data_IF_953445372465
#
_entry.id   IF_953445372465
#
_cell.length_a   1.000
_cell.length_b   1.000
_cell.length_c   1.000
_cell.angle_alpha   90.00
_cell.angle_beta   90.00
_cell.angle_gamma   90.00
#
_symmetry.space_group_name_H-M   'P 1'
#
loop_
_entity.id
_entity.type
_entity.pdbx_description
1 polymer ?
#
# COMPACT_ATOMS: atom_id res chain seq x y z
N UNK A 1 -29.11 -13.12 29.75
CA UNK A 1 -27.96 -13.12 29.30
C UNK A 1 -27.80 -14.80 28.42
N UNK A 2 -28.25 -15.26 27.84
CA UNK A 2 -28.06 -16.91 26.89
C UNK A 2 -26.22 -17.15 25.97
N UNK A 3 -25.25 -17.70 26.33
CA UNK A 3 -24.12 -17.81 26.26
C UNK A 3 -24.29 -18.60 24.88
N UNK A 4 -23.69 -18.32 23.75
CA UNK A 4 -23.73 -18.93 22.73
C UNK A 4 -22.46 -19.74 22.71
N UNK A 5 -22.04 -20.90 22.71
CA UNK A 5 -20.87 -21.72 22.60
C UNK A 5 -20.50 -21.68 21.29
N UNK A 6 -19.19 -21.32 20.56
CA UNK A 6 -18.32 -21.49 19.58
C UNK A 6 -17.87 -22.81 19.47
N UNK A 7 -18.62 -23.56 18.11
CA UNK A 7 -17.83 -25.05 17.81
C UNK A 7 -16.49 -24.55 16.51
N UNK A 8 -15.47 -24.83 16.77
CA UNK A 8 -13.97 -25.14 16.04
C UNK A 8 -14.47 -25.75 15.30
N UNK A 9 -14.94 -26.09 13.58
CA UNK A 9 -14.46 -26.92 13.08
C UNK A 9 -13.34 -26.68 12.39
N UNK A 10 -12.09 -27.59 12.74
CA UNK A 10 -10.86 -28.12 12.28
C UNK A 10 -10.98 -28.56 10.81
N UNK A 11 -10.83 -28.54 9.61
CA UNK A 11 -10.83 -28.83 8.38
C UNK A 11 -9.66 -29.39 7.88
N UNK A 12 -9.23 -31.02 8.06
CA UNK A 12 -7.76 -31.31 7.80
C UNK A 12 -8.05 -31.61 6.73
N UNK A 13 -6.85 -30.74 5.69
CA UNK A 13 -6.68 -31.18 4.75
C UNK A 13 -5.98 -32.16 3.88
N UNK A 14 -6.17 -33.28 3.68
CA UNK A 14 -5.07 -34.14 3.35
C UNK A 14 -4.83 -34.19 1.87
N UNK A 15 -3.10 -34.09 2.11
CA UNK A 15 -2.15 -33.90 0.49
C UNK A 15 -2.18 -35.25 -0.16
N UNK A 16 -2.63 -35.69 -1.16
CA UNK A 16 -2.55 -36.74 -2.16
C UNK A 16 -1.30 -36.41 -3.01
N UNK A 17 0.12 -36.54 -2.63
CA UNK A 17 0.93 -36.66 -3.49
C UNK A 17 1.22 -38.04 -4.55
N UNK A 18 0.37 -37.98 -5.87
CA UNK A 18 1.12 -38.75 -6.72
C UNK A 18 2.20 -38.72 -7.16
N UNK A 19 3.53 -39.06 -7.27
CA UNK A 19 4.71 -39.08 -7.28
C UNK A 19 4.57 -39.94 -8.65
N UNK A 20 5.16 -39.76 -10.07
CA UNK A 20 5.64 -40.40 -11.31
C UNK A 20 7.14 -40.23 -11.60
N UNK A 21 7.45 -40.93 -11.57
CA UNK A 21 9.08 -41.49 -11.67
C UNK A 21 9.65 -42.68 -13.00
N UNK A 22 10.82 -41.59 -14.15
CA UNK A 22 11.24 -42.52 -14.83
C UNK A 22 10.39 -42.45 -16.31
N UNK A 23 11.14 -43.12 -17.27
CA UNK A 23 12.51 -43.45 -17.69
C UNK A 23 13.31 -42.30 -18.32
N UNK A 24 14.53 -42.19 -18.38
CA UNK A 24 14.81 -41.88 -19.82
C UNK A 24 15.09 -43.06 -20.67
N UNK A 25 15.76 -42.64 -22.12
CA UNK A 25 16.13 -42.91 -23.08
C UNK A 25 16.91 -42.31 -23.91
N UNK A 26 17.92 -42.11 -23.98
CA UNK A 26 18.59 -41.53 -25.28
C UNK A 26 19.23 -42.58 -25.95
N UNK A 27 19.43 -42.21 -27.43
CA UNK A 27 19.48 -42.45 -28.90
C UNK A 27 19.87 -41.56 -30.00
N UNK A 28 21.45 -41.55 -29.93
CA UNK A 28 21.80 -41.49 -31.34
C UNK A 28 20.74 -41.30 -32.65
N UNK A 29 21.38 -40.53 -33.58
CA UNK A 29 22.77 -39.50 -33.84
C UNK A 29 22.33 -38.72 -34.96
N UNK A 30 23.59 -37.93 -35.61
CA UNK A 30 23.65 -37.08 -36.81
C UNK A 30 22.45 -36.13 -37.03
N UNK A 31 23.57 -34.77 -37.92
CA UNK A 31 24.55 -34.05 -37.80
C UNK A 31 24.89 -32.76 -38.16
N UNK A 32 25.87 -32.53 -38.98
CA UNK A 32 26.02 -30.83 -39.80
C UNK A 32 26.11 -29.52 -38.84
N UNK A 33 26.91 -29.06 -38.08
CA UNK A 33 28.10 -28.20 -38.31
C UNK A 33 27.20 -26.70 -38.05
N UNK A 34 27.01 -25.69 -37.52
CA UNK A 34 27.38 -24.44 -37.64
C UNK A 34 27.61 -23.75 -36.57
N UNK A 35 29.07 -23.54 -35.91
CA UNK A 35 29.27 -22.85 -34.95
C UNK A 35 29.70 -21.55 -35.21
N UNK A 36 28.93 -20.49 -34.03
CA UNK A 36 29.27 -19.42 -34.26
C UNK A 36 29.64 -18.99 -32.78
N UNK A 37 30.85 -18.17 -32.13
CA UNK A 37 31.32 -17.80 -31.31
C UNK A 37 30.33 -17.12 -29.97
N UNK A 38 30.81 -17.47 -28.70
CA UNK A 38 32.45 -17.15 -28.06
C UNK A 38 32.22 -18.06 -26.86
N UNK A 39 33.79 -17.85 -26.42
CA UNK A 39 34.08 -18.03 -25.25
C UNK A 39 33.61 -17.88 -23.83
N UNK A 40 33.74 -18.09 -22.45
CA UNK A 40 34.89 -19.37 -22.31
C UNK A 40 34.70 -19.11 -20.61
N UNK A 41 34.63 -20.49 -19.60
CA UNK A 41 35.30 -20.90 -18.43
C UNK A 41 34.13 -19.80 -17.72
N UNK A 42 34.10 -20.47 -16.06
CA UNK A 42 35.50 -21.63 -15.47
C UNK A 42 34.56 -21.98 -14.05
N UNK A 43 35.01 -22.44 -13.28
CA UNK A 43 35.27 -23.87 -12.70
C UNK A 43 34.92 -23.84 -11.12
N UNK A 44 33.98 -24.57 -10.14
CA UNK A 44 33.98 -25.32 -8.65
C UNK A 44 35.13 -25.65 -8.10
N UNK A 45 35.57 -25.70 -6.92
CA UNK A 45 34.98 -25.31 -6.14
C UNK A 45 35.90 -25.27 -4.74
N UNK A 46 35.27 -24.45 -3.54
CA UNK A 46 35.69 -25.21 -1.81
C UNK A 46 37.35 -25.23 -1.23
N UNK A 47 36.85 -24.37 -0.07
CA UNK A 47 37.79 -24.76 1.22
C UNK A 47 37.60 -23.68 1.88
N UNK A 48 37.28 -23.60 3.36
CA UNK A 48 37.29 -24.84 4.93
C UNK A 48 38.88 -24.23 4.91
N UNK A 49 39.05 -23.95 6.53
CA UNK A 49 38.42 -23.62 7.29
C UNK A 49 38.16 -21.86 8.20
N UNK A 50 38.43 -21.64 9.62
CA UNK A 50 38.66 -22.46 10.61
C UNK A 50 38.38 -20.85 11.85
N UNK A 51 38.77 -21.41 13.15
CA UNK A 51 38.93 -20.36 14.39
C UNK A 51 37.91 -19.77 14.96
N UNK A 52 36.96 -19.66 15.70
CA UNK A 52 36.83 -19.46 17.24
C UNK A 52 37.16 -18.47 18.00
N UNK A 53 35.82 -17.74 18.53
CA UNK A 53 36.08 -17.41 19.72
C UNK A 53 36.73 -16.68 20.68
N UNK A 54 36.77 -15.76 21.35
CA UNK A 54 35.34 -15.58 22.39
C UNK A 54 35.69 -14.16 23.28
N UNK A 55 34.78 -13.89 23.45
CA UNK A 55 33.72 -12.66 24.17
C UNK A 55 34.47 -11.73 25.78
N UNK A 56 33.76 -11.47 26.24
CA UNK A 56 33.18 -10.59 27.70
C UNK A 56 34.79 -9.00 27.62
N UNK A 57 34.18 -8.65 28.86
CA UNK A 57 32.72 -8.33 29.82
C UNK A 57 32.59 -7.56 30.60
N UNK A 58 31.69 -6.30 30.47
CA UNK A 58 31.27 -5.59 31.95
C UNK A 58 31.86 -4.35 32.82
N UNK A 59 31.25 -3.06 32.96
CA UNK A 59 31.51 -1.99 33.78
C UNK A 59 32.41 -1.51 34.80
N UNK A 60 32.63 -0.24 35.09
CA UNK A 60 32.18 0.50 36.56
C UNK A 60 31.53 1.79 36.37
N UNK A 61 31.27 1.71 37.64
CA UNK A 61 30.36 3.02 38.00
C UNK A 61 30.64 4.07 39.46
N UNK A 62 30.33 5.40 39.06
CA UNK A 62 30.28 6.20 40.14
C UNK A 62 29.32 6.76 39.88
N UNK A 63 28.30 7.65 41.23
CA UNK A 63 27.40 8.65 41.76
C UNK A 63 28.76 9.65 42.55
N UNK A 64 27.96 10.89 42.09
CA UNK A 64 28.11 12.08 42.96
C UNK A 64 27.38 12.87 43.60
N UNK A 65 27.11 13.60 44.51
CA UNK A 65 25.88 14.64 45.12
C UNK A 65 25.92 15.97 45.00
N UNK A 66 24.67 16.52 44.34
CA UNK A 66 23.88 17.27 45.13
C UNK A 66 24.85 18.86 44.98
N UNK A 67 24.00 19.74 44.97
CA UNK A 67 23.55 21.17 45.78
C UNK A 67 22.25 21.95 44.54
N UNK A 68 21.74 22.51 45.67
CA UNK A 68 20.68 23.50 45.67
C UNK A 68 21.04 24.99 44.73
N UNK A 69 20.63 25.75 43.91
CA UNK A 69 20.36 27.16 44.07
C UNK A 69 18.57 27.76 43.53
N UNK A 70 18.40 28.59 44.65
CA UNK A 70 17.01 28.83 44.16
C UNK A 70 17.06 30.37 44.14
N UNK A 71 16.80 30.91 42.70
CA UNK A 71 16.87 32.22 42.08
C UNK A 71 15.10 32.42 41.69
N UNK A 72 14.93 33.23 42.60
CA UNK A 72 13.61 33.77 42.56
C UNK A 72 14.21 35.05 41.39
N UNK A 73 12.72 34.96 40.37
CA UNK A 73 12.47 36.15 39.41
C UNK A 73 10.59 35.81 38.93
N UNK A 74 9.65 36.78 39.59
CA UNK A 74 8.90 36.89 39.57
C UNK A 74 8.41 38.08 38.20
N UNK A 75 8.37 37.37 37.10
CA UNK A 75 7.87 38.24 35.62
C UNK A 75 6.15 37.54 35.25
N UNK A 76 5.74 38.47 35.19
CA UNK A 76 3.79 38.10 34.66
C UNK A 76 3.75 37.71 32.70
N UNK A 77 3.68 36.55 33.28
CA UNK A 77 2.85 36.00 31.78
C UNK A 77 1.44 35.92 32.03
N UNK A 78 1.32 37.20 31.31
CA UNK A 78 -0.11 37.67 30.83
C UNK A 78 -0.75 36.14 29.86
N UNK A 79 -2.02 35.89 30.83
CA UNK A 79 -2.75 35.02 30.13
C UNK A 79 -3.41 35.03 29.73
N UNK A 80 -3.05 34.23 27.82
CA UNK A 80 -3.18 34.20 26.78
C UNK A 80 -4.81 33.64 26.93
N UNK A 81 -5.72 34.21 26.73
CA UNK A 81 -6.84 33.63 26.04
C UNK A 81 -7.32 32.89 25.18
N UNK A 82 -6.16 31.44 24.76
CA UNK A 82 -6.45 31.01 23.51
C UNK A 82 -7.67 30.55 23.16
N UNK A 83 -8.24 31.29 22.65
CA UNK A 83 -9.55 30.56 22.02
C UNK A 83 -9.75 29.97 20.73
N UNK A 84 -9.03 28.73 21.26
CA UNK A 84 -8.87 27.49 19.98
C UNK A 84 -10.28 27.41 19.32
N UNK A 85 -10.64 28.05 18.21
CA UNK A 85 -11.28 28.09 17.37
C UNK A 85 -10.78 27.64 16.19
N UNK A 86 -10.64 26.22 15.92
CA UNK A 86 -9.57 24.89 15.15
C UNK A 86 -9.91 25.90 13.66
N UNK A 87 -10.14 26.96 13.25
CA UNK A 87 -9.20 27.29 11.66
C UNK A 87 -8.81 25.71 10.83
N UNK A 88 -9.60 25.22 10.38
CA UNK A 88 -9.05 23.84 9.40
C UNK A 88 -8.02 24.46 8.44
N UNK A 89 -6.90 24.04 8.71
CA UNK A 89 -6.11 24.11 8.26
C UNK A 89 -5.65 23.09 6.47
N UNK A 90 -5.84 24.60 5.55
CA UNK A 90 -6.13 24.24 4.05
C UNK A 90 -4.78 24.83 3.12
N UNK A 91 -4.13 23.76 2.00
CA UNK A 91 -3.23 24.84 0.90
C UNK A 91 -4.05 25.66 -0.07
N UNK A 92 -3.61 26.68 0.12
CA UNK A 92 -3.98 27.88 -0.88
C UNK A 92 -4.08 27.70 -2.45
N UNK A 93 -4.35 28.03 -3.20
CA UNK A 93 -5.02 28.11 -4.62
C UNK A 93 -4.43 26.59 -5.53
N UNK A 94 -5.01 25.80 -4.33
CA UNK A 94 -4.58 24.33 -5.54
C UNK A 94 -5.92 24.14 -5.57
N UNK A 95 -6.76 23.99 -5.02
CA UNK A 95 -8.07 23.59 -5.19
C UNK A 95 -8.45 22.93 -6.37
N UNK A 96 -8.66 24.04 -7.64
CA UNK A 96 -9.09 24.18 -8.85
C UNK A 96 -8.23 23.25 -10.02
N UNK A 97 -6.60 23.18 -9.65
CA UNK A 97 -6.06 22.12 -9.97
C UNK A 97 -6.47 21.23 -9.92
N UNK A 98 -6.16 20.31 -8.90
CA UNK A 98 -6.58 18.75 -8.75
C UNK A 98 -7.96 18.75 -8.99
N UNK A 99 -9.04 19.00 -8.92
CA UNK A 99 -10.06 19.07 -9.33
C UNK A 99 -10.09 18.68 -11.29
N UNK A 100 -9.24 19.90 -11.56
CA UNK A 100 -9.57 19.66 -12.89
C UNK A 100 -8.66 18.21 -13.31
N UNK A 101 -7.59 18.61 -12.95
CA UNK A 101 -7.18 16.77 -12.95
C UNK A 101 -7.97 15.46 -12.97
N UNK A 102 -8.81 15.32 -11.62
CA UNK A 102 -9.63 14.68 -11.27
C UNK A 102 -10.71 14.36 -12.26
N UNK A 103 -11.21 15.49 -12.74
CA UNK A 103 -11.80 15.36 -13.80
C UNK A 103 -11.35 15.04 -15.23
N UNK A 104 -9.89 15.15 -15.71
CA UNK A 104 -9.65 15.26 -17.05
C UNK A 104 -9.39 13.27 -16.81
N UNK A 105 -9.01 13.03 -15.46
CA UNK A 105 -8.77 11.28 -15.57
C UNK A 105 -10.51 10.68 -15.95
N UNK A 106 -11.49 11.32 -15.47
CA UNK A 106 -12.72 10.50 -15.47
C UNK A 106 -12.78 10.87 -16.98
N UNK A 107 -12.76 11.82 -17.74
CA UNK A 107 -12.49 12.39 -19.75
C UNK A 107 -11.78 11.60 -20.01
N UNK A 108 -10.58 10.83 -19.99
CA UNK A 108 -9.67 10.22 -20.30
C UNK A 108 -10.35 8.44 -20.07
N UNK A 109 -10.62 7.89 -19.08
CA UNK A 109 -10.85 6.66 -18.83
C UNK A 109 -12.55 6.73 -19.92
N UNK A 110 -13.60 7.95 -19.87
CA UNK A 110 -14.86 7.53 -20.92
C UNK A 110 -14.29 7.64 -22.33
N UNK A 111 -12.98 7.72 -23.04
CA UNK A 111 -12.35 8.09 -23.96
C UNK A 111 -11.73 6.57 -24.20
N UNK A 112 -11.73 5.26 -23.01
CA UNK A 112 -11.32 4.18 -23.77
C UNK A 112 -12.17 3.63 -24.67
N UNK A 113 -11.16 2.77 -25.22
CA UNK A 113 -11.54 1.81 -26.43
C UNK A 113 -12.64 0.51 -25.78
N UNK A 114 -11.95 -0.05 -24.43
CA UNK A 114 -12.67 -0.64 -23.36
C UNK A 114 -14.23 -0.43 -22.76
N UNK A 115 -14.38 1.24 -23.00
CA UNK A 115 -15.66 1.86 -22.54
C UNK A 115 -17.05 1.17 -22.98
N UNK A 116 -17.19 1.05 -24.38
CA UNK A 116 -18.14 0.43 -24.96
C UNK A 116 -18.55 -0.89 -24.56
N UNK A 117 -17.55 -1.50 -24.43
CA UNK A 117 -17.98 -3.09 -24.17
C UNK A 117 -17.86 -3.32 -22.32
N UNK A 118 -17.40 -2.73 -21.64
CA UNK A 118 -17.89 -2.06 -20.44
C UNK A 118 -19.08 -1.76 -19.78
N UNK A 119 -19.39 -1.16 -20.51
CA UNK A 119 -20.65 -0.27 -20.33
C UNK A 119 -22.16 -1.30 -20.70
N UNK A 120 -21.74 -2.43 -21.59
CA UNK A 120 -21.86 -3.55 -22.45
C UNK A 120 -22.04 -5.15 -21.12
N UNK A 121 -20.92 -5.05 -20.33
CA UNK A 121 -21.08 -5.70 -19.21
C UNK A 121 -20.41 -6.95 -20.06
N UNK A 122 -19.41 -6.77 -20.72
CA UNK A 122 -18.65 -7.35 -21.40
C UNK A 122 -17.52 -7.52 -20.31
N UNK A 123 -17.35 -8.71 -19.26
CA UNK A 123 -16.55 -8.85 -18.01
C UNK A 123 -14.94 -8.42 -18.13
N UNK A 124 -14.51 -8.75 -18.87
CA UNK A 124 -13.12 -9.08 -20.00
C UNK A 124 -12.77 -7.46 -19.69
N UNK A 125 -14.10 -6.51 -20.58
CA UNK A 125 -13.63 -5.20 -20.85
C UNK A 125 -14.20 -4.22 -19.63
N UNK A 126 -14.97 -4.54 -18.64
CA UNK A 126 -15.15 -4.36 -16.94
C UNK A 126 -13.81 -4.36 -16.42
N UNK A 127 -13.49 -5.36 -16.28
CA UNK A 127 -12.26 -5.69 -15.70
C UNK A 127 -11.20 -4.61 -15.68
N UNK A 128 -10.75 -4.54 -17.39
CA UNK A 128 -9.73 -3.89 -17.60
C UNK A 128 -9.76 -1.99 -17.51
N UNK A 129 -11.45 -1.55 -17.37
CA UNK A 129 -11.78 -0.78 -16.99
C UNK A 129 -11.85 0.19 -16.01
N UNK A 130 -12.22 -0.70 -15.07
CA UNK A 130 -12.03 -0.62 -13.63
C UNK A 130 -10.49 -0.91 -13.13
N UNK A 131 -9.79 -1.87 -13.96
CA UNK A 131 -8.45 -1.71 -12.95
C UNK A 131 -7.51 -0.51 -13.59
N UNK A 132 -7.74 -0.08 -14.91
CA UNK A 132 -7.08 1.21 -15.37
C UNK A 132 -7.58 2.66 -14.38
N UNK A 133 -8.79 2.67 -14.32
CA UNK A 133 -9.54 3.39 -13.54
C UNK A 133 -8.48 3.26 -11.89
N UNK A 134 -8.79 2.49 -11.17
CA UNK A 134 -8.30 2.23 -10.09
C UNK A 134 -6.76 2.85 -10.02
N UNK A 135 -6.11 2.45 -10.96
CA UNK A 135 -4.46 2.63 -11.33
C UNK A 135 -4.62 4.29 -11.40
N UNK A 136 -4.97 4.88 -12.50
CA UNK A 136 -5.12 6.37 -13.02
C UNK A 136 -5.91 7.22 -11.01
N UNK A 137 -6.79 7.31 -10.49
CA UNK A 137 -6.74 7.72 -9.35
C UNK A 137 -6.44 7.61 -7.77
N UNK A 138 -5.53 6.09 -7.86
CA UNK A 138 -4.25 6.15 -6.73
C UNK A 138 -2.94 6.77 -7.42
N UNK A 139 -2.73 7.03 -8.57
CA UNK A 139 -1.80 7.34 -8.77
C UNK A 139 -1.62 9.42 -8.43
N UNK A 140 -3.34 9.65 -8.87
CA UNK A 140 -3.56 11.36 -8.54
C UNK A 140 -3.72 11.28 -6.77
N UNK A 141 -4.37 10.71 -6.44
CA UNK A 141 -4.12 10.14 -4.67
C UNK A 141 -2.81 10.48 -4.03
N UNK A 142 -2.14 9.60 -4.76
CA UNK A 142 -0.26 9.68 -4.15
C UNK A 142 -0.01 11.05 -4.61
N UNK A 143 -0.09 11.70 -5.55
CA UNK A 143 -0.30 13.17 -5.66
C UNK A 143 -0.44 14.11 -5.06
N UNK A 144 -1.86 13.98 -4.49
CA UNK A 144 -2.62 15.08 -3.37
C UNK A 144 -2.28 14.81 -2.22
N UNK A 145 -1.72 13.35 -1.52
CA UNK A 145 -1.33 13.21 -0.29
C UNK A 145 0.02 13.73 -0.69
N UNK A 146 1.07 13.48 -1.38
CA UNK A 146 2.67 13.70 -1.34
C UNK A 146 2.67 15.51 -1.23
N UNK A 147 1.65 16.32 -1.86
CA UNK A 147 1.18 18.00 -2.20
C UNK A 147 0.82 18.25 -0.17
N UNK A 148 0.02 17.70 0.20
CA UNK A 148 -0.56 17.84 1.42
C UNK A 148 0.51 17.52 2.57
N UNK A 149 1.48 16.54 2.42
CA UNK A 149 2.17 16.16 3.27
C UNK A 149 3.38 17.45 3.42
N UNK A 150 3.73 18.12 1.94
CA UNK A 150 4.52 19.31 2.09
C UNK A 150 4.01 20.52 2.48
N UNK A 151 2.89 20.82 2.60
CA UNK A 151 2.35 21.86 2.71
C UNK A 151 1.09 22.60 4.09
N UNK A 152 0.74 21.12 4.55
CA UNK A 152 -0.18 20.79 5.78
C UNK A 152 1.07 21.02 7.12
N UNK A 153 1.02 21.46 8.09
CA UNK A 153 1.43 21.42 9.17
C UNK A 153 1.21 20.06 9.89
N UNK A 154 2.64 19.95 10.73
CA UNK A 154 3.09 18.72 10.97
C UNK A 154 1.57 18.06 11.77
N UNK A 155 0.65 18.56 12.55
CA UNK A 155 -0.45 18.20 13.68
C UNK A 155 -1.32 17.53 12.39
N UNK A 156 -1.82 18.61 11.74
CA UNK A 156 -2.55 17.70 10.90
C UNK A 156 -2.08 17.18 9.90
N UNK A 157 -1.24 16.85 9.28
CA UNK A 157 -0.58 16.19 8.64
C UNK A 157 -0.49 14.71 9.45
N UNK A 158 -0.25 14.41 10.76
CA UNK A 158 -0.10 13.17 11.78
C UNK A 158 -1.41 12.69 12.33
N UNK A 159 -2.49 13.67 12.15
CA UNK A 159 -3.98 13.33 11.85
C UNK A 159 -4.57 12.65 10.40
N UNK A 160 -4.37 13.32 9.27
CA UNK A 160 -5.04 13.06 8.00
C UNK A 160 -3.53 11.76 7.68
N UNK A 161 -2.18 11.25 8.01
CA UNK A 161 -2.00 10.41 8.27
C UNK A 161 -2.47 8.96 9.01
N UNK A 162 -3.11 9.19 9.41
CA UNK A 162 -3.96 8.13 10.77
C UNK A 162 -4.85 7.94 10.08
N UNK A 163 -5.94 8.96 9.29
CA UNK A 163 -7.34 8.79 8.45
C UNK A 163 -6.74 7.69 7.41
N UNK A 164 -5.48 8.11 6.53
CA UNK A 164 -5.52 7.61 5.52
C UNK A 164 -4.79 6.80 5.68
N UNK A 165 -4.56 5.61 6.94
CA UNK A 165 -4.38 4.61 6.69
C UNK A 165 -5.92 3.30 7.18
N UNK A 166 -6.33 4.30 8.16
CA UNK A 166 -7.50 3.81 8.65
C UNK A 166 -8.37 3.58 7.33
N UNK A 167 -8.30 4.60 6.36
CA UNK A 167 -9.28 4.34 5.25
C UNK A 167 -8.83 3.11 3.98
N UNK A 168 -7.25 2.78 4.00
CA UNK A 168 -6.66 1.81 2.93
C UNK A 168 -7.07 0.29 3.76
N UNK A 169 -7.15 0.26 4.97
CA UNK A 169 -7.77 -0.96 5.51
C UNK A 169 -9.03 -0.81 5.39
N UNK A 170 -9.82 -0.27 5.49
CA UNK A 170 -11.20 -0.27 4.63
C UNK A 170 -11.81 -0.55 3.64
N UNK A 171 -10.62 0.58 2.26
CA UNK A 171 -10.83 -0.01 0.83
C UNK A 171 -10.17 -1.10 1.14
N UNK A 172 -9.67 -2.06 1.52
CA UNK A 172 -8.50 -3.56 0.65
C UNK A 172 -10.22 -4.60 1.81
N UNK A 173 -10.25 -4.08 2.73
CA UNK A 173 -11.90 -5.01 3.72
C UNK A 173 -12.90 -4.99 2.51
N UNK A 174 -13.46 -3.83 1.94
CA UNK A 174 -14.47 -3.54 1.17
C UNK A 174 -14.21 -4.29 0.01
N UNK A 175 -13.12 -3.98 -0.77
CA UNK A 175 -12.96 -4.83 -1.95
C UNK A 175 -12.78 -6.18 -1.81
N UNK A 176 -12.39 -6.82 -1.39
CA UNK A 176 -12.06 -8.23 -0.97
C UNK A 176 -13.11 -8.88 -0.41
N UNK A 177 -13.88 -7.79 0.77
CA UNK A 177 -15.57 -8.50 0.88
C UNK A 177 -16.43 -8.48 -0.69
N UNK A 178 -16.24 -7.60 -1.17
CA UNK A 178 -17.16 -7.50 -2.92
C UNK A 178 -16.47 -8.44 -3.81
N UNK A 179 -15.34 -8.95 -3.58
CA UNK A 179 -14.89 -9.94 -4.54
C UNK A 179 -15.04 -11.11 -4.61
N UNK A 180 -15.18 -11.53 -2.58
CA UNK A 180 -15.49 -12.61 -2.31
C UNK A 180 -17.14 -13.05 -2.75
N UNK A 181 -17.72 -12.01 -2.89
CA UNK A 181 -19.18 -12.41 -3.26
C UNK A 181 -19.67 -13.05 -4.74
N UNK A 182 -18.26 -13.40 -5.40
CA UNK A 182 -18.45 -14.14 -7.37
C UNK A 182 -17.04 -15.17 -6.99
N UNK A 183 -16.77 -15.55 -5.81
CA UNK A 183 -15.45 -16.20 -5.82
C UNK A 183 -15.35 -17.81 -6.89
N UNK A 184 -14.53 -17.65 -7.20
CA UNK A 184 -14.42 -18.60 -8.51
C UNK A 184 -15.12 -18.01 -9.84
N UNK A 185 -15.46 -17.05 -9.70
CA UNK A 185 -16.51 -16.24 -11.02
C UNK A 185 -15.64 -15.36 -12.16
N UNK A 186 -15.94 -15.26 -13.34
CA UNK A 186 -14.98 -14.56 -14.22
C UNK A 186 -15.38 -13.46 -13.43
N UNK A 187 -16.42 -12.37 -13.20
CA UNK A 187 -16.73 -11.40 -12.65
C UNK A 187 -15.93 -11.09 -11.08
N UNK A 188 -15.43 -11.97 -10.15
CA UNK A 188 -14.89 -11.87 -9.01
C UNK A 188 -13.84 -11.14 -8.92
N UNK A 189 -12.54 -10.43 -10.04
CA UNK A 189 -11.98 -9.29 -10.31
C UNK A 189 -12.84 -7.98 -10.77
N UNK A 190 -13.42 -7.97 -11.02
CA UNK A 190 -14.65 -7.07 -11.39
C UNK A 190 -14.79 -6.18 -10.62
N UNK A 191 -15.47 -7.19 -9.51
CA UNK A 191 -16.10 -6.52 -8.00
C UNK A 191 -15.33 -6.01 -7.60
N UNK A 192 -13.80 -6.62 -7.49
CA UNK A 192 -12.41 -6.17 -6.84
C UNK A 192 -12.14 -4.77 -7.43
N UNK A 193 -11.80 -4.51 -8.44
CA UNK A 193 -10.95 -3.29 -9.22
C UNK A 193 -12.60 -2.21 -9.25
N UNK A 194 -13.75 -2.63 -9.44
CA UNK A 194 -14.80 -1.61 -8.93
C UNK A 194 -14.67 -1.07 -7.96
N UNK A 195 -14.70 -1.69 -6.49
CA UNK A 195 -14.77 -1.05 -5.28
C UNK A 195 -13.63 -0.34 -4.64
N UNK A 196 -12.53 -1.07 -5.55
CA UNK A 196 -10.90 -0.04 -5.29
C UNK A 196 -11.09 1.23 -6.19
N UNK A 197 -11.30 1.28 -7.47
CA UNK A 197 -11.72 2.65 -7.96
C UNK A 197 -12.48 3.31 -7.30
N UNK A 198 -14.11 3.09 -6.79
CA UNK A 198 -15.04 4.08 -6.12
C UNK A 198 -14.15 4.82 -5.38
N UNK A 199 -13.65 3.58 -4.34
CA UNK A 199 -13.30 4.41 -2.71
C UNK A 199 -12.06 4.99 -2.89
N UNK A 200 -11.26 4.83 -3.89
CA UNK A 200 -10.03 5.83 -4.00
C UNK A 200 -10.43 7.52 -4.79
N UNK A 201 -11.40 6.98 -5.77
CA UNK A 201 -11.84 8.47 -6.52
C UNK A 201 -12.62 9.14 -5.48
N UNK A 202 -13.26 8.75 -4.77
CA UNK A 202 -13.59 9.43 -3.56
C UNK A 202 -12.91 10.05 -2.94
N UNK A 203 -12.48 9.23 -2.26
CA UNK A 203 -11.31 9.73 -1.37
C UNK A 203 -10.15 10.97 -2.04
N UNK A 204 -9.44 11.42 -3.49
CA UNK A 204 -9.26 11.89 -3.84
C UNK A 204 -9.94 13.24 -3.56
N UNK A 205 -11.58 12.80 -4.26
CA UNK A 205 -12.22 14.40 -4.17
C UNK A 205 -12.65 15.31 -2.55
N UNK A 206 -12.40 13.78 -1.40
CA UNK A 206 -12.48 14.23 -0.03
C UNK A 206 -11.40 15.05 0.05
N UNK A 207 -9.77 14.53 -0.07
CA UNK A 207 -8.79 15.40 0.16
C UNK A 207 -8.66 16.92 -0.33
N UNK A 208 -8.74 16.92 -1.67
CA UNK A 208 -8.89 17.96 -2.22
C UNK A 208 -9.98 19.08 -1.35
N UNK A 209 -11.42 18.87 -1.40
CA UNK A 209 -12.08 19.67 -0.58
C UNK A 209 -12.10 19.87 0.45
N UNK A 210 -11.74 18.90 1.41
CA UNK A 210 -11.40 19.05 2.93
C UNK A 210 -10.06 19.60 2.74
N UNK A 211 -8.32 19.28 2.34
CA UNK A 211 -7.53 19.85 2.52
C UNK A 211 -6.79 21.51 1.73
N UNK A 212 -7.50 21.71 0.87
CA UNK A 212 -7.31 22.56 -0.13
C UNK A 212 -8.29 23.83 -0.43
N UNK A 213 -7.78 25.07 -0.95
CA UNK A 213 -8.87 26.20 -1.20
C UNK A 213 -8.33 26.54 -2.58
N UNK A 214 -8.89 27.73 -2.69
CA UNK A 214 -9.04 28.69 -4.15
C UNK A 214 -8.60 29.99 -3.85
#
# INVERSE_FOLDING_TARGET
>A
MKKRNSLIAASLLVILLVGMSACSSNSSDDDITSTKNQSNSESTPQSKDDSSQSNDTHSESTQVEDNQEQADNTEDTTSANITSESQEEKVEGRRAEFLERLDNIQKELDALPEKEHADKGVTNAMKNYYGRAYEMYDEELNEIYALLKKELSPETMEDLKAEQIQWIDQKEDKANKERLEYEGGTFENVALYMSLYESTKDRSYELVNKYMTD
#
